data_IF_791743050615
#
_entry.id   IF_791743050615
#
_cell.length_a   1.000
_cell.length_b   1.000
_cell.length_c   1.000
_cell.angle_alpha   90.00
_cell.angle_beta   90.00
_cell.angle_gamma   90.00
#
_symmetry.space_group_name_H-M   'P 1'
#
loop_
_entity.id
_entity.type
_entity.pdbx_description
1 polymer ?
#
# COMPACT_ATOMS: atom_id res chain seq x y z
N UNK A 1 -21.72 -3.65 18.00
CA UNK A 1 -20.27 -3.25 18.26
C UNK A 1 -19.38 -4.41 17.50
N UNK A 2 -17.77 -3.95 16.56
CA UNK A 2 -17.20 -4.75 16.04
C UNK A 2 -16.65 -5.57 17.10
N UNK A 3 -16.40 -7.01 16.92
CA UNK A 3 -16.03 -7.56 17.92
C UNK A 3 -14.31 -7.76 17.03
N UNK A 4 -12.96 -6.82 17.13
CA UNK A 4 -11.78 -7.28 17.48
C UNK A 4 -10.87 -8.13 17.74
N UNK A 5 -10.00 -8.67 16.91
CA UNK A 5 -9.29 -9.55 17.94
C UNK A 5 -7.69 -9.09 16.89
N UNK A 6 -6.86 -8.39 17.46
CA UNK A 6 -5.41 -8.32 16.93
C UNK A 6 -4.29 -9.28 17.60
N UNK A 7 -3.76 -9.25 16.35
CA UNK A 7 -2.41 -10.37 16.49
C UNK A 7 -1.27 -10.20 15.60
N UNK A 8 -0.16 -9.98 15.37
CA UNK A 8 1.11 -9.73 15.42
C UNK A 8 1.06 -11.01 13.48
N UNK A 9 1.77 -10.28 12.78
CA UNK A 9 2.11 -11.07 11.70
C UNK A 9 3.01 -12.18 12.05
N UNK A 10 3.20 -13.38 11.30
CA UNK A 10 3.87 -14.68 12.19
C UNK A 10 3.20 -15.52 13.27
N UNK A 11 2.03 -14.62 13.95
CA UNK A 11 1.63 -14.82 14.95
C UNK A 11 0.69 -16.63 14.77
N UNK A 12 0.19 -17.36 15.35
CA UNK A 12 -0.69 -18.55 15.58
C UNK A 12 -2.05 -18.15 16.24
N UNK A 13 -3.18 -17.68 15.57
CA UNK A 13 -4.58 -17.63 16.07
C UNK A 13 -5.22 -18.99 16.29
N UNK A 14 -5.68 -19.70 17.48
CA UNK A 14 -6.21 -20.55 17.56
C UNK A 14 -7.86 -20.12 18.25
N UNK A 15 -8.61 -21.53 17.93
CA UNK A 15 -9.98 -21.18 18.56
C UNK A 15 -9.88 -21.46 19.57
N UNK A 16 -10.70 -20.48 20.35
CA UNK A 16 -10.92 -20.14 21.77
C UNK A 16 -10.13 -19.05 22.16
N UNK A 17 -9.40 -18.32 21.64
CA UNK A 17 -8.70 -17.01 21.85
C UNK A 17 -9.39 -16.13 21.89
N UNK A 18 -9.28 -15.29 22.71
CA UNK A 18 -10.14 -14.14 23.32
C UNK A 18 -9.42 -12.71 23.49
N UNK A 19 -9.80 -11.56 23.07
CA UNK A 19 -9.45 -10.36 23.23
C UNK A 19 -10.32 -8.86 24.34
N UNK A 20 -10.18 -8.32 24.63
CA UNK A 20 -11.27 -7.46 25.43
C UNK A 20 -12.41 -7.91 26.52
N UNK A 21 -12.35 -7.03 27.13
CA UNK A 21 -13.24 -6.98 28.17
C UNK A 21 -14.57 -7.13 28.00
N UNK A 22 -15.77 -7.07 28.46
CA UNK A 22 -17.41 -7.35 29.11
C UNK A 22 -17.98 -7.73 27.56
N UNK A 23 -18.89 -6.98 27.26
CA UNK A 23 -19.58 -6.74 25.78
C UNK A 23 -18.86 -6.81 24.54
N UNK A 24 -17.59 -5.86 24.66
CA UNK A 24 -16.79 -6.04 23.64
C UNK A 24 -15.75 -7.32 23.25
N UNK A 25 -15.59 -8.17 24.49
CA UNK A 25 -15.06 -9.34 24.57
C UNK A 25 -14.82 -9.95 22.35
N UNK A 26 -13.79 -9.97 22.13
CA UNK A 26 -13.82 -10.88 20.89
C UNK A 26 -13.40 -12.21 20.80
N UNK A 27 -14.10 -13.40 20.37
CA UNK A 27 -13.39 -14.94 20.51
C UNK A 27 -13.84 -15.23 18.83
N UNK A 28 -12.64 -15.97 18.76
CA UNK A 28 -12.03 -16.91 17.69
C UNK A 28 -12.71 -18.04 17.85
N UNK A 29 -14.33 -18.07 17.15
CA UNK A 29 -14.67 -19.38 16.92
C UNK A 29 -14.77 -20.18 16.08
N UNK A 30 -14.87 -21.70 15.82
CA UNK A 30 -14.41 -22.92 15.21
C UNK A 30 -15.70 -22.04 13.52
N UNK A 31 -16.44 -21.07 13.69
CA UNK A 31 -16.92 -20.98 12.58
C UNK A 31 -16.45 -19.54 11.74
N UNK A 32 -15.37 -18.99 12.02
CA UNK A 32 -14.21 -18.07 12.15
C UNK A 32 -13.43 -18.72 11.12
N UNK A 33 -12.84 -19.68 12.20
CA UNK A 33 -11.74 -20.77 11.28
C UNK A 33 -12.17 -21.12 10.18
N UNK A 34 -13.86 -21.93 9.83
CA UNK A 34 -14.35 -22.68 9.18
C UNK A 34 -14.23 -21.53 7.96
N UNK A 35 -14.83 -20.19 8.01
CA UNK A 35 -15.12 -19.12 6.65
C UNK A 35 -13.07 -18.89 6.62
N UNK A 36 -11.86 -19.02 7.34
CA UNK A 36 -10.59 -18.53 7.00
C UNK A 36 -10.41 -19.65 6.01
N UNK A 37 -10.77 -20.97 6.07
CA UNK A 37 -10.85 -22.47 5.57
C UNK A 37 -10.95 -22.42 4.52
N UNK A 38 -12.14 -22.29 3.90
CA UNK A 38 -13.01 -21.72 3.13
C UNK A 38 -12.08 -20.89 2.03
N UNK A 39 -12.28 -19.76 2.53
CA UNK A 39 -10.89 -18.64 1.89
C UNK A 39 -9.51 -19.19 1.69
N UNK A 40 -8.72 -19.94 2.53
CA UNK A 40 -8.08 -20.92 2.40
C UNK A 40 -7.98 -21.79 0.65
N UNK A 41 -8.73 -22.27 0.52
CA UNK A 41 -9.29 -23.03 -0.51
C UNK A 41 -9.69 -22.67 -1.82
N UNK A 42 -9.70 -21.34 -1.70
CA UNK A 42 -10.14 -20.51 -3.06
C UNK A 42 -8.74 -20.52 -3.57
N UNK A 43 -7.71 -20.32 -3.10
CA UNK A 43 -6.22 -20.35 -3.46
C UNK A 43 -5.54 -18.58 -3.11
N UNK A 44 -6.78 -17.86 -3.10
CA UNK A 44 -6.31 -16.24 -2.30
C UNK A 44 -5.48 -16.53 -0.93
N UNK A 45 -6.34 -17.50 -0.37
CA UNK A 45 -6.51 -16.83 1.46
C UNK A 45 -5.11 -17.48 1.79
N UNK A 46 -4.27 -18.85 0.96
CA UNK A 46 -3.26 -18.98 0.60
C UNK A 46 -1.99 -18.12 1.05
N UNK A 47 -2.14 -17.14 0.45
CA UNK A 47 -0.99 -16.07 0.53
C UNK A 47 -0.63 -15.00 1.60
N UNK A 48 -2.15 -15.30 2.56
CA UNK A 48 -1.65 -14.20 4.16
C UNK A 48 -1.38 -15.27 5.00
N UNK A 49 -1.90 -16.46 4.80
CA UNK A 49 -1.85 -17.38 6.15
C UNK A 49 -2.04 -18.80 6.18
N UNK A 50 -1.57 -20.00 6.67
CA UNK A 50 -1.42 -21.03 6.85
C UNK A 50 -2.54 -21.62 7.68
N UNK A 51 -3.16 -22.36 7.03
CA UNK A 51 -4.29 -23.65 7.63
C UNK A 51 -3.82 -24.77 9.06
N UNK A 52 -3.86 -24.45 10.10
CA UNK A 52 -3.50 -25.56 11.07
C UNK A 52 -4.70 -25.98 11.77
N UNK A 53 -4.65 -27.17 12.20
CA UNK A 53 -5.36 -27.70 13.17
C UNK A 53 -6.18 -27.01 14.27
N UNK A 54 -7.53 -26.18 13.60
CA UNK A 54 -8.53 -25.56 15.03
C UNK A 54 -7.48 -24.14 14.72
N UNK A 55 -6.91 -23.60 14.31
CA UNK A 55 -5.52 -22.38 14.01
C UNK A 55 -5.30 -22.05 12.96
N UNK A 56 -4.56 -20.44 12.88
CA UNK A 56 -4.28 -20.07 11.49
C UNK A 56 -3.05 -19.31 12.27
N UNK A 57 -2.21 -19.93 11.15
CA UNK A 57 -0.97 -19.19 11.41
C UNK A 57 -0.78 -17.93 10.34
N UNK A 58 -0.31 -16.62 10.69
CA UNK A 58 -0.36 -15.52 9.76
C UNK A 58 1.32 -15.43 9.17
N UNK A 59 1.19 -14.83 7.59
CA UNK A 59 2.09 -14.48 7.23
C UNK A 59 3.14 -13.25 7.06
N UNK A 60 3.71 -12.52 6.53
CA UNK A 60 4.28 -11.53 6.23
C UNK A 60 3.49 -10.45 5.80
N UNK A 61 2.02 -10.45 5.87
CA UNK A 61 1.14 -9.73 5.09
C UNK A 61 0.15 -9.10 6.49
N UNK A 62 0.19 -7.91 6.66
CA UNK A 62 -0.42 -6.82 7.52
C UNK A 62 -1.91 -6.22 6.86
N UNK A 63 -2.94 -5.82 7.82
CA UNK A 63 -4.18 -5.26 7.88
C UNK A 63 -4.92 -5.98 8.85
N UNK A 64 -6.35 -6.50 7.68
CA UNK A 64 -7.53 -6.18 8.22
C UNK A 64 -8.51 -7.58 7.56
N UNK A 65 -8.91 -8.98 8.19
CA UNK A 65 -9.52 -10.07 7.63
C UNK A 65 -10.85 -9.52 8.52
N UNK A 66 -11.91 -9.53 8.13
CA UNK A 66 -13.11 -9.48 8.40
C UNK A 66 -13.92 -10.89 8.38
N UNK A 67 -14.42 -12.28 9.31
CA UNK A 67 -15.62 -13.20 8.83
C UNK A 67 -16.65 -13.20 9.89
N UNK A 68 -17.65 -12.71 8.87
CA UNK A 68 -18.77 -12.26 9.63
C UNK A 68 -18.55 -11.01 10.94
N UNK A 69 -19.01 -11.46 11.54
CA UNK A 69 -19.08 -10.50 12.89
C UNK A 69 -17.39 -9.76 13.36
N UNK A 70 -16.90 -11.00 13.34
CA UNK A 70 -15.22 -10.48 14.44
C UNK A 70 -14.36 -10.10 12.91
N UNK A 71 -13.70 -8.80 13.07
CA UNK A 71 -12.17 -8.50 12.53
C UNK A 71 -10.99 -9.09 13.35
N UNK A 72 -10.65 -9.56 12.40
CA UNK A 72 -9.31 -9.29 12.66
C UNK A 72 -7.90 -8.57 11.95
N UNK A 73 -7.02 -8.17 12.89
CA UNK A 73 -6.33 -7.11 11.99
C UNK A 73 -4.86 -7.70 12.64
N UNK A 74 -4.20 -7.95 11.81
CA UNK A 74 -2.89 -8.19 11.43
C UNK A 74 -1.81 -7.30 11.27
N UNK A 75 -1.10 -7.35 12.15
CA UNK A 75 -0.18 -5.88 12.87
C UNK A 75 1.38 -6.45 12.36
N UNK A 76 2.05 -5.47 12.12
CA UNK A 76 3.59 -5.55 12.05
C UNK A 76 4.22 -5.70 13.60
N UNK A 77 5.66 -6.89 13.05
CA UNK A 77 6.09 -7.56 14.26
C UNK A 77 7.66 -6.72 14.27
N UNK A 78 7.40 -5.05 15.13
CA UNK A 78 8.72 -4.55 14.82
C UNK A 78 9.07 -4.68 16.40
N UNK A 79 8.71 -4.26 17.26
CA UNK A 79 9.21 -4.87 18.79
C UNK A 79 8.33 -5.91 19.27
N UNK A 80 8.34 -7.09 19.26
CA UNK A 80 8.67 -8.07 20.25
C UNK A 80 9.68 -7.72 21.38
N UNK A 81 9.50 -6.57 22.19
CA UNK A 81 10.07 -6.81 23.42
C UNK A 81 11.14 -7.62 24.16
N UNK A 82 12.26 -8.26 24.37
CA UNK A 82 13.08 -9.62 24.78
C UNK A 82 12.03 -9.14 25.99
N UNK A 83 11.80 -10.12 26.60
CA UNK A 83 10.90 -10.10 27.86
C UNK A 83 9.52 -9.39 28.11
N UNK A 84 9.33 -9.33 27.26
CA UNK A 84 6.96 -8.94 27.35
C UNK A 84 6.78 -10.05 27.74
N UNK A 85 6.42 -10.63 29.03
CA UNK A 85 5.81 -11.38 30.03
C UNK A 85 4.34 -12.16 29.54
N UNK A 86 3.67 -11.11 28.37
CA UNK A 86 2.37 -11.23 28.30
C UNK A 86 1.96 -10.97 26.69
N UNK A 87 1.45 -11.44 26.29
CA UNK A 87 0.78 -10.54 24.95
C UNK A 87 -0.45 -10.05 25.14
N UNK A 88 -1.02 -9.97 26.20
CA UNK A 88 -1.88 -8.87 26.78
C UNK A 88 -1.72 -7.29 26.99
N UNK A 89 -0.77 -7.35 27.54
CA UNK A 89 -0.32 -5.91 27.58
C UNK A 89 0.54 -5.26 26.36
N UNK A 90 0.78 -5.80 25.47
CA UNK A 90 1.32 -5.46 23.72
C UNK A 90 0.25 -4.11 23.53
N UNK A 91 1.23 -3.10 23.30
CA UNK A 91 0.78 -1.58 22.89
C UNK A 91 0.31 -1.65 21.34
N UNK A 92 -1.17 -2.83 21.11
CA UNK A 92 -1.22 -2.69 19.92
C UNK A 92 -1.97 -1.63 18.67
N UNK A 93 -1.99 -0.79 19.87
CA UNK A 93 -2.41 0.86 19.31
C UNK A 93 -1.55 1.62 18.85
N UNK A 94 0.47 1.45 19.29
CA UNK A 94 1.44 2.07 18.30
C UNK A 94 1.47 0.70 17.56
N UNK A 95 1.22 -0.13 17.30
CA UNK A 95 1.27 -0.78 16.24
C UNK A 95 0.79 -0.92 14.92
N UNK A 96 -0.49 -0.29 15.14
CA UNK A 96 -1.78 -0.11 14.25
C UNK A 96 -1.38 1.53 14.00
N UNK A 97 -0.91 2.45 14.45
CA UNK A 97 -0.17 3.40 14.27
C UNK A 97 1.00 3.93 13.34
N UNK A 98 2.04 2.96 13.62
CA UNK A 98 3.10 3.06 12.87
C UNK A 98 2.50 1.91 11.80
N UNK A 99 1.89 1.21 11.19
CA UNK A 99 1.50 0.53 10.35
C UNK A 99 1.29 1.81 8.97
N UNK A 100 0.50 2.16 9.64
CA UNK A 100 -0.67 3.39 9.27
C UNK A 100 0.63 4.66 8.35
N UNK A 101 1.70 4.72 9.06
CA UNK A 101 2.75 5.89 9.54
C UNK A 101 3.07 5.26 8.15
N UNK A 102 3.47 3.70 7.71
CA UNK A 102 4.31 3.19 6.70
C UNK A 102 3.30 2.78 5.56
N UNK A 103 2.29 2.68 5.33
CA UNK A 103 1.25 2.80 4.79
C UNK A 103 1.75 3.97 3.97
N UNK A 104 1.40 4.98 4.54
CA UNK A 104 1.59 6.34 3.94
C UNK A 104 2.61 6.99 3.19
N UNK A 105 3.65 7.28 4.19
CA UNK A 105 5.30 7.22 3.32
C UNK A 105 5.67 6.31 2.35
N UNK A 106 5.04 5.38 2.08
CA UNK A 106 5.24 4.04 1.44
C UNK A 106 4.07 4.49 0.03
N UNK A 107 3.58 5.25 0.03
CA UNK A 107 2.87 6.46 -0.82
C UNK A 107 1.27 5.10 -0.81
N UNK A 108 1.03 4.33 -0.08
CA UNK A 108 -0.03 3.73 -0.46
C UNK A 108 -1.47 4.25 0.39
N UNK A 109 -1.27 5.48 1.03
CA UNK A 109 -2.09 6.14 1.80
C UNK A 109 -1.97 7.43 1.64
N UNK A 110 -2.47 8.72 1.09
CA UNK A 110 -1.90 9.98 2.06
C UNK A 110 -2.22 10.32 2.97
N UNK A 111 -0.89 11.07 2.50
CA UNK A 111 -0.45 11.71 4.43
C UNK A 111 -1.14 12.94 4.96
N UNK A 112 -1.96 13.39 3.43
CA UNK A 112 -2.30 14.67 4.12
C UNK A 112 -4.04 14.22 4.98
N UNK A 113 -4.77 13.36 5.07
CA UNK A 113 -5.75 12.89 5.25
C UNK A 113 -5.61 11.91 6.17
N UNK A 114 -4.53 11.68 6.61
CA UNK A 114 -4.03 10.77 7.54
C UNK A 114 -4.24 11.37 8.87
N UNK A 115 -3.08 12.25 8.93
CA UNK A 115 -3.62 12.61 10.56
C UNK A 115 -4.74 13.57 10.98
N UNK A 116 -5.88 13.85 10.35
CA UNK A 116 -7.53 13.92 10.97
C UNK A 116 -7.65 12.19 11.29
N UNK A 117 -7.73 11.51 10.56
CA UNK A 117 -8.15 10.34 10.69
C UNK A 117 -7.61 9.31 11.67
N UNK A 118 -6.51 9.46 12.08
CA UNK A 118 -5.71 9.38 13.32
C UNK A 118 -6.14 9.42 14.40
N UNK A 119 -6.72 11.11 15.08
CA UNK A 119 -7.35 11.25 16.02
C UNK A 119 -8.65 11.07 16.56
N UNK A 120 -9.47 9.78 15.44
CA UNK A 120 -10.63 9.37 15.53
C UNK A 120 -10.37 7.58 15.48
N UNK A 121 -9.36 7.01 15.72
CA UNK A 121 -8.69 5.67 15.75
C UNK A 121 -9.09 5.29 16.92
N UNK A 122 -9.42 5.78 18.20
CA UNK A 122 -10.57 5.08 18.83
C UNK A 122 -11.48 4.01 18.83
N UNK A 123 -11.98 4.27 18.27
CA UNK A 123 -13.43 3.71 17.88
C UNK A 123 -13.84 2.57 16.66
N UNK A 124 -12.62 2.49 16.17
CA UNK A 124 -12.97 2.28 14.03
C UNK A 124 -11.95 1.23 14.36
N UNK A 125 -12.43 -0.18 13.30
CA UNK A 125 -11.17 -1.19 12.51
C UNK A 125 -10.62 -0.66 11.94
N UNK A 126 -9.20 -1.28 11.47
CA UNK A 126 -8.43 -0.53 10.26
C UNK A 126 -9.10 -0.67 9.52
N UNK A 127 -9.89 -1.34 8.78
CA UNK A 127 -11.05 -1.78 7.56
C UNK A 127 -11.53 -0.19 7.65
N UNK A 128 -12.22 0.13 8.57
CA UNK A 128 -13.54 1.12 8.98
C UNK A 128 -12.34 2.71 8.53
N UNK A 129 -11.50 2.64 8.68
CA UNK A 129 -10.30 3.82 8.93
C UNK A 129 -10.00 4.13 7.62
N UNK A 130 -9.49 3.64 6.88
CA UNK A 130 -9.44 3.58 5.34
C UNK A 130 -10.59 3.52 4.59
N UNK A 131 -12.08 3.73 4.90
CA UNK A 131 -13.51 4.20 4.32
C UNK A 131 -13.38 5.43 4.87
N UNK A 132 -13.40 5.84 6.07
CA UNK A 132 -13.37 7.28 6.66
C UNK A 132 -12.18 7.92 6.05
N UNK A 133 -11.09 8.14 5.79
CA UNK A 133 -9.98 8.67 5.03
C UNK A 133 -10.72 8.76 3.36
N UNK A 134 -11.30 7.68 2.58
CA UNK A 134 -11.69 7.93 1.42
C UNK A 134 -12.76 9.04 1.58
N UNK A 135 -13.88 8.67 2.48
CA UNK A 135 -15.38 9.43 2.40
C UNK A 135 -14.52 10.55 2.68
N UNK A 136 -13.81 10.91 3.31
CA UNK A 136 -13.15 12.35 3.97
C UNK A 136 -12.71 13.11 2.30
N UNK A 137 -11.66 12.66 1.71
CA UNK A 137 -11.60 13.13 0.58
C UNK A 137 -12.46 13.20 -0.44
N UNK A 138 -13.22 12.08 -0.48
CA UNK A 138 -14.58 12.35 -1.37
C UNK A 138 -15.27 13.83 -0.84
N UNK A 139 -15.26 13.57 0.41
CA UNK A 139 -16.65 14.89 0.61
C UNK A 139 -16.06 16.11 0.60
N UNK A 140 -14.37 16.23 0.41
CA UNK A 140 -13.33 17.75 0.43
C UNK A 140 -13.49 17.70 -1.62
N UNK A 141 -13.47 16.82 -1.89
CA UNK A 141 -13.66 17.05 -3.64
C UNK A 141 -15.37 17.78 -3.94
N UNK A 142 -16.35 17.17 -3.35
CA UNK A 142 -17.72 17.46 -3.40
C UNK A 142 -17.74 18.83 -3.27
N UNK A 143 -16.98 19.10 -1.90
CA UNK A 143 -17.34 20.89 -1.69
C UNK A 143 -16.39 21.51 -2.51
N UNK A 144 -15.26 21.00 -2.61
CA UNK A 144 -14.51 21.86 -3.63
C UNK A 144 -15.17 22.27 -4.74
N UNK A 145 -15.93 21.38 -5.76
CA UNK A 145 -16.53 21.11 -7.02
C UNK A 145 -15.48 20.01 -7.68
N UNK A 146 -16.65 19.35 -8.24
CA UNK A 146 -16.01 18.03 -9.26
C UNK A 146 -15.92 19.05 -11.19
N UNK A 147 -14.64 18.32 -11.42
CA UNK A 147 -14.03 18.91 -12.70
C UNK A 147 -15.13 18.37 -13.84
N UNK A 148 -14.90 19.87 -14.68
CA UNK A 148 -15.55 19.62 -16.41
C UNK A 148 -15.05 19.41 -16.96
N UNK A 149 -15.19 18.63 -18.20
CA UNK A 149 -14.17 18.19 -19.44
C UNK A 149 -15.17 18.47 -20.70
N UNK A 150 -14.59 19.21 -21.99
CA UNK A 150 -15.26 19.56 -23.00
C UNK A 150 -14.76 17.71 -23.64
N UNK A 151 -15.86 17.68 -23.96
CA UNK A 151 -16.11 15.83 -24.55
C UNK A 151 -16.87 16.77 -26.08
N UNK A 152 -16.61 15.86 -26.78
CA UNK A 152 -16.27 16.17 -28.34
C UNK A 152 -17.84 14.87 -28.97
N UNK A 153 -18.72 15.17 -29.26
CA UNK A 153 -19.70 13.78 -29.58
C UNK A 153 -20.22 14.64 -30.90
N UNK A 154 -20.21 13.39 -31.64
CA UNK A 154 -20.46 13.38 -32.81
C UNK A 154 -21.63 12.33 -33.28
N UNK A 155 -23.00 12.92 -33.73
CA UNK A 155 -24.26 12.07 -33.69
C UNK A 155 -25.25 12.59 -34.38
N UNK A 156 -26.57 12.67 -34.34
CA UNK A 156 -27.88 13.07 -35.17
C UNK A 156 -28.11 13.52 -33.98
N UNK A 157 -28.83 14.77 -34.29
CA UNK A 157 -29.40 15.70 -33.23
C UNK A 157 -30.58 16.26 -34.13
N UNK A 158 -32.18 16.48 -32.94
CA UNK A 158 -33.19 17.18 -33.86
C UNK A 158 -32.85 18.68 -33.86
N UNK A 159 -31.72 19.66 -33.30
CA UNK A 159 -31.70 20.61 -33.38
C UNK A 159 -30.47 21.15 -33.68
N UNK A 160 -30.02 21.67 -34.98
CA UNK A 160 -28.94 22.18 -35.24
C UNK A 160 -27.69 22.82 -33.83
N UNK A 161 -26.82 21.98 -33.01
CA UNK A 161 -26.21 22.49 -32.75
C UNK A 161 -24.18 22.42 -32.95
N UNK A 162 -23.73 23.13 -32.99
CA UNK A 162 -22.31 23.01 -32.98
C UNK A 162 -22.13 22.75 -34.33
N UNK A 163 -20.83 21.98 -35.22
CA UNK A 163 -20.48 22.31 -36.59
C UNK A 163 -21.03 20.97 -37.35
N UNK A 164 -22.23 21.63 -38.31
CA UNK A 164 -22.12 20.59 -39.14
C UNK A 164 -21.46 19.58 -39.86
N UNK A 165 -21.45 18.11 -39.79
CA UNK A 165 -21.07 17.24 -40.80
C UNK A 165 -21.11 17.22 -41.77
N UNK A 166 -21.05 17.90 -43.05
CA UNK A 166 -21.97 18.03 -44.24
C UNK A 166 -21.96 16.24 -44.85
N UNK A 167 -20.67 15.62 -45.24
CA UNK A 167 -20.87 14.50 -45.57
C UNK A 167 -22.01 13.12 -44.52
N UNK A 168 -21.57 13.54 -43.56
CA UNK A 168 -22.04 12.27 -42.83
C UNK A 168 -23.88 12.98 -42.39
N UNK A 169 -24.05 13.67 -42.59
CA UNK A 169 -25.32 14.86 -42.57
C UNK A 169 -25.85 14.25 -43.69
N UNK A 170 -25.33 14.72 -45.13
CA UNK A 170 -26.24 14.46 -46.75
C UNK A 170 -26.07 12.75 -46.26
N UNK A 171 -25.66 11.87 -46.18
CA UNK A 171 -24.95 10.29 -46.26
C UNK A 171 -25.94 9.77 -45.47
N UNK A 172 -27.20 10.20 -44.23
CA UNK A 172 -27.54 9.65 -42.80
C UNK A 172 -29.11 10.36 -43.48
N UNK A 173 -29.04 11.82 -43.52
CA UNK A 173 -30.31 12.19 -43.44
C UNK A 173 -31.13 12.67 -44.73
N UNK A 174 -30.41 12.27 -46.08
CA UNK A 174 -31.53 12.44 -46.93
C UNK A 174 -33.11 12.45 -46.78
N UNK A 175 -33.34 11.33 -46.34
CA UNK A 175 -35.02 10.96 -45.95
C UNK A 175 -34.93 11.75 -44.78
N UNK A 176 -34.09 11.80 -43.65
CA UNK A 176 -35.01 12.31 -42.67
C UNK A 176 -34.11 13.80 -42.05
N UNK A 177 -35.29 14.59 -42.72
CA UNK A 177 -34.76 15.59 -42.71
C UNK A 177 -35.19 16.69 -41.36
N UNK A 178 -35.71 16.02 -40.29
CA UNK A 178 -35.90 16.36 -39.19
C UNK A 178 -34.85 16.00 -38.30
N UNK A 179 -33.33 15.52 -39.00
CA UNK A 179 -32.01 15.72 -37.80
C UNK A 179 -30.98 16.25 -38.68
N UNK A 180 -30.27 16.75 -37.58
CA UNK A 180 -28.66 17.11 -38.05
C UNK A 180 -27.49 15.96 -37.74
N UNK A 181 -26.87 15.81 -38.35
CA UNK A 181 -25.43 14.76 -38.37
C UNK A 181 -24.65 16.14 -37.90
N UNK A 182 -23.97 16.19 -36.47
CA UNK A 182 -23.23 17.71 -36.06
C UNK A 182 -22.42 17.05 -35.21
N UNK A 183 -21.20 17.66 -35.03
CA UNK A 183 -20.30 17.74 -33.94
C UNK A 183 -19.89 18.98 -33.00
N UNK A 184 -20.58 18.77 -31.78
CA UNK A 184 -20.34 19.70 -30.78
C UNK A 184 -20.05 19.26 -29.60
N UNK A 185 -19.70 19.69 -28.58
CA UNK A 185 -18.99 19.71 -27.19
C UNK A 185 -19.99 19.49 -26.34
N UNK A 186 -19.64 18.30 -25.67
CA UNK A 186 -20.24 18.64 -24.25
C UNK A 186 -19.60 18.84 -23.00
N UNK A 187 -20.13 20.02 -22.19
CA UNK A 187 -19.33 19.91 -20.96
C UNK A 187 -19.66 19.36 -19.92
N UNK A 188 -19.42 17.97 -19.34
CA UNK A 188 -19.75 17.29 -18.26
C UNK A 188 -18.90 16.88 -17.30
N UNK A 189 -19.11 16.24 -16.96
CA UNK A 189 -18.50 15.66 -15.12
C UNK A 189 -18.00 14.20 -15.19
N UNK A 190 -18.48 13.43 -16.59
CA UNK A 190 -18.32 12.24 -17.13
C UNK A 190 -16.56 12.45 -17.29
N UNK A 191 -15.75 11.41 -16.61
CA UNK A 191 -14.17 11.10 -16.22
C UNK A 191 -14.04 9.92 -15.84
N UNK A 192 -13.13 9.10 -16.26
CA UNK A 192 -12.95 7.97 -15.25
C UNK A 192 -12.57 8.27 -14.12
N UNK A 193 -11.28 9.32 -13.78
CA UNK A 193 -11.25 9.51 -12.45
C UNK A 193 -12.72 9.29 -11.31
N UNK A 194 -13.98 10.04 -11.81
CA UNK A 194 -15.20 9.84 -11.54
C UNK A 194 -15.98 8.68 -11.16
N UNK A 195 -15.44 7.99 -12.42
CA UNK A 195 -16.38 6.37 -12.30
C UNK A 195 -15.35 5.46 -11.67
N UNK A 196 -14.49 5.83 -11.13
CA UNK A 196 -13.60 4.68 -10.32
C UNK A 196 -14.21 5.23 -9.26
N UNK A 197 -13.86 6.42 -8.51
CA UNK A 197 -14.30 6.83 -7.29
C UNK A 197 -15.86 6.17 -6.72
N UNK A 198 -16.98 6.28 -7.88
CA UNK A 198 -17.96 6.00 -7.61
C UNK A 198 -18.24 4.68 -7.66
N UNK A 199 -17.05 3.69 -8.26
CA UNK A 199 -17.18 2.20 -7.90
C UNK A 199 -16.67 2.01 -6.21
N UNK A 200 -15.81 2.33 -5.94
CA UNK A 200 -14.90 2.76 -4.45
C UNK A 200 -16.28 2.98 -3.40
N UNK A 201 -17.33 4.58 -3.70
CA UNK A 201 -18.31 4.89 -2.85
C UNK A 201 -19.60 3.33 -3.34
N UNK A 202 -19.54 3.47 -3.80
CA UNK A 202 -20.78 1.70 -4.19
C UNK A 202 -20.60 0.58 -3.51
N UNK A 203 -18.61 0.33 -3.12
CA UNK A 203 -18.54 -0.57 -2.74
C UNK A 203 -18.84 -0.53 -0.91
N UNK A 204 -18.68 0.70 -0.39
CA UNK A 204 -18.68 1.14 1.19
C UNK A 204 -20.06 0.46 1.95
N UNK A 205 -21.05 0.28 1.43
CA UNK A 205 -22.56 -0.36 2.01
C UNK A 205 -22.11 -1.94 2.31
N UNK A 206 -21.18 -2.81 1.50
CA UNK A 206 -21.48 -3.84 1.56
C UNK A 206 -20.24 -4.22 2.27
N UNK A 207 -19.24 -3.08 2.99
CA UNK A 207 -17.84 -3.96 3.39
C UNK A 207 -18.08 -3.23 4.59
N UNK A 208 -18.50 -2.20 5.07
CA UNK A 208 -18.65 -2.08 6.67
C UNK A 208 -20.36 -2.41 7.17
N UNK A 209 -20.50 -2.46 8.53
CA UNK A 209 -21.50 -2.45 9.16
C UNK A 209 -21.72 -1.06 10.03
N UNK A 210 -21.07 -0.15 9.89
CA UNK A 210 -20.48 0.97 10.64
C UNK A 210 -21.48 1.89 9.95
N UNK A 211 -22.57 2.31 10.57
CA UNK A 211 -24.33 2.87 10.11
C UNK A 211 -23.35 4.62 9.84
N UNK A 212 -22.61 5.08 10.13
CA UNK A 212 -22.04 6.53 9.71
C UNK A 212 -20.98 6.47 8.63
N UNK A 213 -20.67 5.58 8.48
CA UNK A 213 -19.45 5.59 7.14
C UNK A 213 -20.87 5.10 5.99
N UNK A 214 -21.80 4.14 6.19
CA UNK A 214 -22.78 3.94 5.47
C UNK A 214 -23.51 5.08 5.49
N UNK A 215 -23.69 5.92 5.92
CA UNK A 215 -24.44 6.92 5.84
C UNK A 215 -24.02 8.26 4.93
N UNK A 216 -22.62 8.35 5.23
CA UNK A 216 -21.77 8.94 4.41
C UNK A 216 -21.40 8.62 3.05
N UNK A 217 -21.34 7.85 2.67
CA UNK A 217 -21.34 6.99 1.22
C UNK A 217 -22.56 7.17 0.93
N UNK A 218 -23.41 6.89 1.33
CA UNK A 218 -25.28 7.20 0.78
C UNK A 218 -25.26 8.64 -0.14
N UNK A 219 -25.02 9.80 1.41
CA UNK A 219 -25.03 11.13 0.95
C UNK A 219 -24.27 11.63 0.17
N UNK A 220 -22.69 10.95 -0.79
CA UNK A 220 -21.90 10.99 -1.37
C UNK A 220 -22.05 10.87 -2.73
N UNK A 221 -23.02 9.53 -2.90
CA UNK A 221 -23.72 8.97 -4.02
C UNK A 221 -24.98 9.80 -4.60
N UNK A 222 -25.50 10.17 -3.90
CA UNK A 222 -26.56 11.73 -4.40
C UNK A 222 -26.28 12.40 -4.96
N UNK A 223 -25.16 12.99 -4.58
CA UNK A 223 -24.57 14.29 -4.66
C UNK A 223 -23.35 13.92 -5.85
N UNK A 224 -23.22 12.69 -6.20
CA UNK A 224 -22.20 12.56 -7.19
C UNK A 224 -22.30 12.26 -8.35
N UNK A 225 -21.85 12.92 -9.70
CA UNK A 225 -22.12 13.15 -10.80
C UNK A 225 -22.94 11.39 -11.53
N UNK A 226 -23.67 11.62 -12.74
CA UNK A 226 -24.12 10.56 -13.16
C UNK A 226 -22.61 9.90 -14.50
N UNK A 227 -22.04 9.05 -14.22
CA UNK A 227 -21.07 8.68 -14.85
C UNK A 227 -20.93 6.96 -15.36
N UNK A 228 -20.15 7.14 -16.71
CA UNK A 228 -20.72 5.62 -17.30
C UNK A 228 -19.50 4.57 -15.79
N UNK A 229 -20.36 4.06 -16.23
CA UNK A 229 -19.37 2.42 -15.12
C UNK A 229 -18.39 1.93 -15.61
N UNK A 230 -17.31 1.81 -14.77
CA UNK A 230 -16.30 0.71 -15.62
C UNK A 230 -15.75 -0.25 -14.37
N UNK A 231 -15.25 -1.50 -15.11
CA UNK A 231 -14.77 -2.15 -14.11
C UNK A 231 -13.14 -1.71 -13.62
N UNK A 232 -12.74 -1.51 -12.54
CA UNK A 232 -12.04 -1.08 -11.80
C UNK A 232 -10.74 -2.08 -12.00
N UNK A 233 -9.57 -1.83 -12.76
CA UNK A 233 -8.73 -2.18 -13.19
C UNK A 233 -6.97 -1.32 -13.03
N UNK A 234 -5.64 -2.50 -12.58
CA UNK A 234 -4.87 -1.33 -12.67
C UNK A 234 -4.31 -0.56 -12.99
N UNK A 235 -4.34 -0.98 -15.00
CA UNK A 235 -4.37 0.14 -15.76
C UNK A 235 -4.96 1.50 -15.63
N UNK A 236 -6.34 1.11 -15.04
CA UNK A 236 -7.31 2.27 -15.19
C UNK A 236 -6.54 3.39 -13.71
N UNK A 237 -5.95 3.26 -12.99
CA UNK A 237 -5.45 4.10 -12.40
C UNK A 237 -3.68 4.48 -12.37
N UNK A 238 -3.42 3.66 -13.23
CA UNK A 238 -2.05 3.77 -14.31
C UNK A 238 -2.01 4.94 -14.86
N UNK A 239 -3.11 4.85 -16.21
CA UNK A 239 -3.78 6.02 -17.35
C UNK A 239 -3.82 7.36 -16.34
N UNK A 240 -4.27 7.27 -14.82
CA UNK A 240 -4.50 8.55 -14.07
C UNK A 240 -3.26 9.29 -13.65
N UNK A 241 -2.73 8.46 -13.21
CA UNK A 241 -1.45 9.47 -12.69
C UNK A 241 -0.08 9.40 -14.05
N UNK A 242 0.06 9.04 -15.11
CA UNK A 242 0.66 9.64 -15.91
C UNK A 242 -0.19 11.34 -16.70
N UNK A 243 -0.83 10.99 -16.84
CA UNK A 243 -1.96 12.45 -17.42
C UNK A 243 -1.48 13.61 -16.29
N UNK A 244 -0.94 13.33 -15.07
CA UNK A 244 -0.75 14.14 -13.80
C UNK A 244 -1.05 16.17 -14.40
N UNK A 245 -2.04 16.06 -14.42
CA UNK A 245 -3.08 17.14 -14.75
C UNK A 245 -3.05 18.72 -13.20
N UNK A 246 -2.28 19.54 -13.16
CA UNK A 246 -3.03 20.53 -12.00
C UNK A 246 -4.50 20.25 -11.81
N UNK A 247 -5.50 20.05 -12.71
CA UNK A 247 -6.62 19.52 -12.69
C UNK A 247 -7.22 18.72 -12.16
N UNK A 248 -6.05 17.15 -11.68
CA UNK A 248 -6.21 16.16 -11.54
C UNK A 248 -5.77 16.09 -10.53
N UNK A 249 -4.96 17.10 -9.68
CA UNK A 249 -4.11 17.30 -8.68
C UNK A 249 -4.76 17.16 -7.21
N UNK A 250 -6.03 17.45 -7.20
CA UNK A 250 -6.80 17.45 -5.85
C UNK A 250 -7.66 15.77 -5.66
N UNK A 251 -7.77 15.22 -6.73
CA UNK A 251 -8.15 13.52 -6.95
C UNK A 251 -7.35 12.78 -6.26
N UNK A 252 -5.83 12.93 -6.50
CA UNK A 252 -4.91 12.11 -6.16
C UNK A 252 -4.89 11.73 -4.69
N UNK A 253 -5.65 11.99 -3.90
CA UNK A 253 -5.81 11.27 -2.57
C UNK A 253 -7.18 10.42 -2.12
N UNK A 254 -8.09 10.70 -3.27
CA UNK A 254 -9.55 10.02 -2.79
C UNK A 254 -8.95 8.79 -4.26
N UNK A 255 -8.14 8.84 -5.50
CA UNK A 255 -8.04 7.90 -6.61
C UNK A 255 -6.85 7.24 -5.49
N UNK A 256 -5.75 7.52 -5.09
CA UNK A 256 -5.32 6.58 -4.68
C UNK A 256 -5.51 5.56 -3.06
N UNK A 257 -6.70 6.18 -2.81
CA UNK A 257 -7.43 5.31 -1.40
C UNK A 257 -8.03 3.89 -2.39
N UNK A 258 -9.11 4.51 -3.16
CA UNK A 258 -10.10 4.02 -4.27
C UNK A 258 -9.44 2.86 -4.42
N UNK A 259 -7.83 3.19 -5.60
CA UNK A 259 -7.24 2.07 -5.70
C UNK A 259 -7.42 0.74 -5.31
N UNK A 260 -6.85 1.36 -3.75
CA UNK A 260 -6.73 0.16 -2.55
C UNK A 260 -7.74 -0.51 -2.47
N UNK A 261 -8.89 -0.08 -1.79
CA UNK A 261 -10.27 -0.64 -1.92
C UNK A 261 -10.97 -1.24 -2.98
N UNK A 262 -10.56 -0.88 -4.00
CA UNK A 262 -11.05 -1.48 -5.45
C UNK A 262 -10.18 -2.31 -5.93
N UNK A 263 -8.62 -2.73 -5.41
CA UNK A 263 -7.96 -3.57 -6.58
C UNK A 263 -7.55 -4.26 -5.24
N UNK A 264 -7.42 -4.20 -3.96
CA UNK A 264 -6.76 -4.66 -2.73
C UNK A 264 -8.05 -5.73 -1.53
N UNK A 265 -9.03 -5.09 -1.89
CA UNK A 265 -10.35 -5.61 -0.80
C UNK A 265 -11.13 -7.31 -2.23
N UNK A 266 -10.41 -8.57 -1.57
CA UNK A 266 -10.81 -9.24 -2.33
C UNK A 266 -12.21 -9.90 -2.00
N UNK A 267 -13.52 -9.38 -3.20
CA UNK A 267 -14.58 -9.30 -2.80
C UNK A 267 -15.25 -10.65 -3.30
N UNK A 268 -15.28 -11.94 -2.20
CA UNK A 268 -16.20 -13.44 -2.19
C UNK A 268 -17.71 -12.47 -2.32
N UNK A 269 -17.68 -11.19 -1.99
CA UNK A 269 -19.07 -10.16 -1.41
C UNK A 269 -19.87 -10.77 -2.64
N UNK A 270 -19.07 -10.61 -4.34
CA UNK A 270 -20.06 -10.07 -5.70
C UNK A 270 -21.08 -11.81 -5.88
N UNK A 271 -21.22 -12.65 -5.26
CA UNK A 271 -21.56 -14.03 -5.39
C UNK A 271 -22.25 -14.46 -4.43
N UNK A 272 -22.25 -13.85 -3.21
CA UNK A 272 -23.31 -14.21 -1.89
C UNK A 272 -23.44 -16.01 -1.47
N UNK A 273 -22.40 -15.99 -0.62
CA UNK A 273 -22.58 -16.88 1.06
C UNK A 273 -21.57 -17.10 1.89
N UNK A 274 -20.40 -16.18 1.11
CA UNK A 274 -18.79 -16.05 2.36
C UNK A 274 -18.76 -14.59 2.06
N UNK A 275 -18.56 -14.10 3.72
CA UNK A 275 -18.85 -12.95 4.60
C UNK A 275 -17.08 -12.90 4.51
N UNK A 276 -16.57 -12.77 3.95
CA UNK A 276 -15.23 -12.96 3.97
C UNK A 276 -14.58 -11.31 3.21
N UNK A 277 -13.99 -10.21 3.89
CA UNK A 277 -13.91 -9.32 3.39
C UNK A 277 -12.14 -9.28 3.70
N UNK A 278 -11.01 -9.37 3.16
CA UNK A 278 -9.95 -8.97 3.15
C UNK A 278 -9.04 -7.88 2.61
N UNK A 279 -8.01 -6.98 3.52
CA UNK A 279 -7.58 -5.98 3.05
C UNK A 279 -6.03 -6.45 3.35
N UNK A 280 -5.14 -6.47 2.80
CA UNK A 280 -3.48 -6.95 3.07
C UNK A 280 -2.77 -6.27 2.31
N UNK A 281 -1.85 -6.10 3.25
CA UNK A 281 -0.38 -5.38 2.73
C UNK A 281 0.89 -6.29 2.67
N UNK A 282 1.87 -6.95 1.85
CA UNK A 282 3.28 -7.47 2.08
C UNK A 282 4.16 -6.40 2.59
N UNK A 283 4.23 -6.76 3.72
CA UNK A 283 5.39 -6.19 4.81
C UNK A 283 6.77 -5.66 4.30
N UNK A 284 7.07 -6.54 3.41
CA UNK A 284 8.30 -6.82 2.40
C UNK A 284 8.06 -5.61 1.70
N UNK A 285 6.97 -5.29 0.96
CA UNK A 285 6.94 -4.37 -0.32
C UNK A 285 6.59 -3.60 0.54
N UNK A 286 6.05 -3.07 1.61
CA UNK A 286 6.11 -2.01 2.85
C UNK A 286 7.21 -1.44 2.60
N UNK A 287 7.85 -2.21 3.08
CA UNK A 287 9.43 -1.92 3.76
C UNK A 287 10.19 -1.04 2.69
N UNK A 288 10.14 -1.70 1.54
CA UNK A 288 11.31 -1.55 0.52
C UNK A 288 10.50 -0.29 0.08
N UNK A 289 9.49 0.35 -0.23
CA UNK A 289 8.42 1.31 -0.48
C UNK A 289 8.62 2.69 0.30
N UNK A 290 8.70 1.85 1.77
CA UNK A 290 8.96 3.36 2.78
C UNK A 290 10.51 3.49 2.36
N UNK A 291 11.38 2.85 2.55
CA UNK A 291 13.05 3.30 2.43
C UNK A 291 13.37 3.86 1.27
N UNK A 292 12.94 3.30 -0.03
CA UNK A 292 12.75 4.03 -1.02
C UNK A 292 12.64 5.46 -1.10
N UNK A 293 11.13 6.00 -0.74
CA UNK A 293 10.82 7.19 -0.64
C UNK A 293 11.50 8.00 0.30
N UNK A 294 11.63 7.44 1.60
CA UNK A 294 12.39 8.17 2.83
C UNK A 294 13.94 8.58 2.14
N UNK A 295 14.51 7.64 1.32
CA UNK A 295 15.81 7.79 0.61
C UNK A 295 15.58 9.26 -0.29
N UNK A 296 14.75 9.05 -1.34
CA UNK A 296 14.98 10.09 -2.30
C UNK A 296 14.38 11.68 -1.78
N UNK A 297 14.04 11.33 -0.08
CA UNK A 297 13.81 12.58 0.46
C UNK A 297 14.90 13.53 1.03
N UNK A 298 15.72 12.33 1.60
CA UNK A 298 16.76 12.49 2.09
C UNK A 298 18.14 12.61 1.38
N UNK A 299 18.43 11.93 0.36
CA UNK A 299 19.26 12.36 -0.25
C UNK A 299 19.66 13.70 -1.17
N UNK A 300 21.05 14.10 -0.62
CA UNK A 300 21.45 15.26 -1.55
C UNK A 300 20.92 15.07 -3.19
N UNK A 301 20.93 16.31 -3.85
CA UNK A 301 20.43 16.72 -5.08
C UNK A 301 21.75 15.44 -6.44
N UNK A 302 22.70 15.46 -5.76
CA UNK A 302 23.66 14.77 -7.10
C UNK A 302 23.64 13.12 -6.44
N UNK A 303 22.78 12.51 -5.88
CA UNK A 303 22.34 11.48 -5.54
C UNK A 303 21.10 11.38 -6.02
N UNK A 304 20.97 9.59 -6.27
CA UNK A 304 19.70 9.85 -6.99
C UNK A 304 19.34 7.98 -6.59
N UNK A 305 18.01 7.78 -5.51
CA UNK A 305 17.82 6.45 -5.01
C UNK A 305 16.40 5.88 -6.16
N UNK A 306 17.16 4.65 -6.74
CA UNK A 306 15.55 4.00 -7.51
C UNK A 306 15.63 2.64 -6.79
N UNK A 307 14.58 2.28 -7.57
CA UNK A 307 14.48 0.36 -7.76
C UNK A 307 14.60 0.42 -9.01
N UNK A 308 16.06 -0.40 -9.29
CA UNK A 308 16.78 -0.67 -10.61
C UNK A 308 15.81 -1.85 -11.52
N UNK A 309 16.18 -1.23 -12.49
CA UNK A 309 15.37 -2.37 -13.59
C UNK A 309 16.08 -3.99 -13.06
N UNK A 310 15.38 -5.32 -13.75
CA UNK A 310 15.86 -6.18 -13.80
C UNK A 310 16.47 -6.54 -14.49
N UNK A 311 17.77 -7.36 -14.01
CA UNK A 311 19.25 -7.49 -14.92
C UNK A 311 18.95 -9.32 -14.91
N UNK A 312 19.67 -9.46 -16.14
CA UNK A 312 20.02 -11.07 -16.85
C UNK A 312 21.10 -11.08 -15.73
N UNK A 313 20.92 -12.58 -14.31
CA UNK A 313 21.60 -12.90 -13.83
C UNK A 313 22.37 -13.97 -14.38
N UNK A 314 21.74 -14.94 -15.11
CA UNK A 314 21.67 -16.36 -16.17
C UNK A 314 20.91 -16.89 -16.89
N UNK A 315 21.18 -17.10 -18.25
CA UNK A 315 20.31 -17.57 -19.67
C UNK A 315 21.02 -18.44 -19.49
N UNK A 316 19.30 -19.22 -19.73
CA UNK A 316 20.25 -20.70 -20.96
C UNK A 316 18.79 -20.61 -22.36
N UNK A 317 19.07 -21.45 -23.45
CA UNK A 317 18.22 -21.49 -24.68
C UNK A 317 16.24 -21.35 -24.22
N UNK A 318 15.85 -21.74 -23.07
CA UNK A 318 14.52 -21.88 -22.26
C UNK A 318 14.55 -21.24 -21.56
N UNK A 319 15.19 -20.54 -20.95
CA UNK A 319 14.70 -19.74 -19.50
C UNK A 319 16.10 -19.04 -19.38
N UNK A 320 15.41 -17.79 -18.24
CA UNK A 320 16.59 -16.59 -17.98
C UNK A 320 15.60 -16.05 -16.19
N UNK A 321 17.02 -16.40 -15.25
CA UNK A 321 17.26 -16.04 -14.25
C UNK A 321 17.61 -14.72 -14.09
N UNK A 322 16.45 -13.80 -13.45
CA UNK A 322 16.52 -12.24 -13.45
C UNK A 322 17.21 -11.77 -11.95
N UNK A 323 18.02 -10.65 -11.66
CA UNK A 323 18.04 -10.58 -10.24
C UNK A 323 17.90 -8.94 -10.18
N UNK A 324 17.42 -8.07 -9.03
CA UNK A 324 17.05 -6.79 -9.00
C UNK A 324 17.21 -6.29 -7.57
N UNK A 325 17.77 -5.94 -6.85
CA UNK A 325 18.18 -5.15 -5.75
C UNK A 325 16.66 -4.56 -5.20
N UNK A 326 16.54 -4.34 -4.05
CA UNK A 326 15.36 -3.32 -3.27
C UNK A 326 15.63 -1.94 -4.29
N UNK A 327 16.76 -1.37 -3.58
CA UNK A 327 17.18 0.04 -3.68
C UNK A 327 18.72 0.15 -4.34
N UNK A 328 18.91 0.80 -5.26
CA UNK A 328 20.41 1.51 -5.98
C UNK A 328 20.44 2.64 -5.89
N UNK A 329 21.85 3.40 -4.79
CA UNK A 329 21.87 4.92 -5.08
C UNK A 329 23.00 4.93 -6.09
N UNK A 330 22.75 5.99 -6.84
CA UNK A 330 23.38 6.04 -7.99
C UNK A 330 23.90 7.69 -7.60
N UNK A 331 25.32 7.95 -8.44
CA UNK A 331 25.72 9.14 -8.35
C UNK A 331 26.93 9.32 -9.77
N UNK A 332 26.91 10.35 -10.37
CA UNK A 332 27.25 10.76 -11.57
C UNK A 332 28.88 10.64 -11.76
N UNK A 333 29.37 10.11 -10.27
CA UNK A 333 31.19 10.26 -10.33
C UNK A 333 31.23 9.10 -9.98
N UNK A 334 30.45 8.78 -8.51
CA UNK A 334 31.06 7.75 -7.83
C UNK A 334 30.70 6.24 -8.03
N UNK A 335 30.52 4.90 -7.57
CA UNK A 335 30.29 4.06 -7.79
C UNK A 335 28.70 3.71 -6.89
N UNK A 336 28.30 3.06 -7.77
CA UNK A 336 26.63 2.41 -7.20
C UNK A 336 26.53 2.37 -5.64
N UNK A 337 26.30 2.42 -5.00
CA UNK A 337 25.57 1.65 -3.93
C UNK A 337 24.20 0.94 -3.81
N UNK A 338 24.32 -0.96 -3.72
CA UNK A 338 23.28 -1.75 -3.70
C UNK A 338 23.00 -1.54 -2.14
N UNK A 339 21.45 -1.69 -2.06
CA UNK A 339 20.62 -1.61 -0.98
C UNK A 339 19.89 -2.86 -0.77
N UNK A 340 20.13 -3.74 0.60
CA UNK A 340 18.68 -5.09 0.18
C UNK A 340 17.77 -4.58 1.30
N UNK A 341 16.67 -4.73 1.31
CA UNK A 341 15.72 -4.50 2.60
C UNK A 341 15.24 -5.84 3.04
N UNK A 342 15.37 -6.11 4.49
CA UNK A 342 14.88 -7.32 4.52
C UNK A 342 13.74 -6.94 6.05
N UNK A 343 12.43 -7.30 5.43
CA UNK A 343 11.64 -7.26 6.71
C UNK A 343 11.45 -8.37 7.79
N UNK A 344 12.71 -8.67 8.21
CA UNK A 344 12.78 -9.37 9.35
C UNK A 344 13.73 -8.92 10.18
N UNK A 345 14.09 -10.09 11.45
CA UNK A 345 15.13 -9.88 12.74
C UNK A 345 16.14 -11.08 12.43
N UNK A 346 17.41 -10.72 11.93
CA UNK A 346 18.60 -11.82 12.41
C UNK A 346 18.74 -11.61 13.74
N UNK A 347 19.50 -13.41 14.29
CA UNK A 347 20.06 -12.44 15.31
C UNK A 347 21.20 -11.40 15.60
N UNK A 348 21.51 -11.29 16.62
CA UNK A 348 22.59 -9.75 16.78
C UNK A 348 23.43 -10.39 16.46
N UNK A 349 24.38 -9.50 15.50
CA UNK A 349 25.97 -9.61 15.19
C UNK A 349 25.52 -10.77 14.31
N UNK A 350 24.93 -11.42 13.74
CA UNK A 350 24.30 -12.35 12.75
C UNK A 350 23.86 -12.61 11.90
N UNK A 351 24.00 -11.76 10.43
CA UNK A 351 23.49 -11.86 9.64
C UNK A 351 23.09 -12.70 8.99
N UNK A 352 21.89 -13.24 8.12
CA UNK A 352 21.52 -14.37 7.35
C UNK A 352 22.44 -14.55 5.95
N UNK A 353 23.00 -15.90 6.17
CA UNK A 353 24.57 -15.92 4.94
C UNK A 353 23.64 -16.20 3.88
N UNK A 354 22.31 -16.47 3.84
CA UNK A 354 21.66 -16.28 2.23
C UNK A 354 21.48 -14.67 2.02
N UNK A 355 21.22 -13.82 2.70
CA UNK A 355 21.16 -12.20 2.36
C UNK A 355 22.58 -11.79 1.72
N UNK A 356 23.89 -11.97 2.89
CA UNK A 356 25.25 -11.95 2.12
C UNK A 356 25.39 -12.33 0.95
N UNK A 357 25.26 -13.67 0.41
CA UNK A 357 25.56 -14.35 -0.90
C UNK A 357 24.81 -13.32 -1.67
N UNK A 358 23.37 -13.00 -1.42
CA UNK A 358 22.50 -12.56 -1.88
C UNK A 358 22.94 -10.93 -2.82
N UNK A 359 23.86 -10.19 -1.45
CA UNK A 359 23.99 -8.87 -1.67
C UNK A 359 25.00 -8.91 -2.36
N UNK A 360 25.97 -10.03 -2.29
CA UNK A 360 27.62 -10.33 -2.94
C UNK A 360 26.83 -10.53 -4.69
N UNK A 361 25.99 -11.33 -5.05
CA UNK A 361 25.77 -11.06 -6.46
C UNK A 361 25.59 -9.82 -6.80
N UNK A 362 24.42 -8.96 -6.19
CA UNK A 362 24.18 -7.94 -6.35
C UNK A 362 24.87 -7.18 -6.56
N UNK A 363 26.02 -6.66 -6.10
CA UNK A 363 27.58 -5.88 -6.04
C UNK A 363 28.08 -5.75 -7.22
N UNK A 364 28.30 -7.42 -7.67
CA UNK A 364 28.72 -7.85 -8.91
C UNK A 364 28.02 -7.46 -10.20
N UNK A 365 26.78 -8.26 -9.98
CA UNK A 365 25.73 -7.62 -10.71
C UNK A 365 25.68 -5.69 -11.21
N UNK A 366 25.83 -5.08 -10.72
CA UNK A 366 25.30 -4.06 -10.57
C UNK A 366 26.71 -2.85 -10.46
N UNK A 367 27.88 -3.78 -10.54
CA UNK A 367 29.13 -3.18 -10.56
C UNK A 367 29.26 -2.52 -9.22
N UNK A 368 28.90 -2.30 -7.92
CA UNK A 368 28.79 -1.57 -6.87
C UNK A 368 30.02 -2.26 -6.29
N UNK A 369 30.39 -1.13 -5.54
CA UNK A 369 32.42 -1.75 -4.13
C UNK A 369 31.23 -1.70 -2.94
N UNK A 370 29.98 -0.69 -2.73
CA UNK A 370 29.79 -0.84 -1.32
C UNK A 370 27.94 -1.55 -1.68
N UNK A 371 27.78 -2.06 -0.25
CA UNK A 371 26.18 -2.95 0.03
C UNK A 371 26.35 -2.71 1.33
N UNK A 372 24.84 -2.20 1.29
CA UNK A 372 24.02 -2.74 2.36
C UNK A 372 22.72 -3.53 3.08
N UNK A 373 22.72 -4.23 3.73
CA UNK A 373 21.62 -4.88 4.34
C UNK A 373 20.43 -3.86 5.34
N UNK A 374 19.29 -3.90 4.77
CA UNK A 374 18.95 -3.02 5.68
C UNK A 374 17.75 -3.45 6.41
N UNK A 375 17.79 -3.75 8.16
CA UNK A 375 17.01 -4.59 8.61
C UNK A 375 15.87 -2.96 9.81
N UNK A 376 14.44 -3.81 9.93
CA UNK A 376 13.72 -2.28 10.64
C UNK A 376 15.20 -2.49 11.64
N UNK A 377 14.92 -1.95 13.15
CA UNK A 377 15.58 -2.02 14.08
C UNK A 377 14.71 -1.98 15.48
N UNK A 378 15.54 -3.01 16.26
CA UNK A 378 14.96 -3.40 17.73
C UNK A 378 15.49 -2.75 18.67
N UNK A 379 15.24 -2.79 20.22
CA UNK A 379 15.86 -1.48 20.89
C UNK A 379 17.18 -1.45 20.60
N UNK A 380 18.22 -2.10 20.99
CA UNK A 380 19.70 -1.83 21.19
C UNK A 380 20.40 -2.41 20.09
N UNK A 381 19.96 -3.00 18.93
CA UNK A 381 20.69 -3.43 17.93
C UNK A 381 21.67 -2.22 16.98
N UNK A 382 23.17 -2.79 16.94
CA UNK A 382 24.20 -1.76 16.92
C UNK A 382 24.64 -2.48 14.83
N UNK A 383 25.03 -0.82 14.33
CA UNK A 383 25.44 -1.47 13.04
C UNK A 383 26.81 -2.28 12.58
N UNK A 384 26.55 -2.84 11.92
CA UNK A 384 27.84 -3.85 11.62
C UNK A 384 28.17 -3.76 10.24
N UNK A 385 29.80 -3.62 10.17
CA UNK A 385 30.68 -3.62 8.62
C UNK A 385 31.30 -4.43 8.71
N UNK A 386 31.27 -5.31 7.54
CA UNK A 386 33.11 -6.40 7.15
C UNK A 386 33.07 -6.14 5.51
N UNK A 387 34.01 -6.85 4.83
CA UNK A 387 34.12 -6.81 3.40
C UNK A 387 33.84 -8.58 3.29
N UNK A 388 33.99 -8.85 1.86
CA UNK A 388 33.11 -9.95 0.93
C UNK A 388 35.34 -9.88 0.47
N UNK A 389 35.68 -11.56 1.08
CA UNK A 389 36.36 -11.84 0.70
C UNK A 389 36.68 -12.14 -1.01
N UNK A 390 37.75 -11.36 -1.47
CA UNK A 390 37.86 -11.62 -2.84
C UNK A 390 38.11 -13.16 -3.20
N UNK A 391 37.25 -13.62 -4.10
CA UNK A 391 36.97 -14.89 -5.07
C UNK A 391 38.71 -15.19 -5.22
N UNK A 392 39.60 -16.47 -4.87
CA UNK A 392 40.56 -17.05 -5.49
C UNK A 392 41.22 -16.97 -6.61
N UNK A 393 40.38 -16.36 -7.72
CA UNK A 393 40.47 -16.28 -8.70
C UNK A 393 40.26 -14.73 -9.62
N UNK A 394 40.04 -13.59 -8.47
CA UNK A 394 39.45 -12.73 -8.98
C UNK A 394 40.64 -11.67 -8.56
N UNK A 395 40.76 -10.88 -9.81
CA UNK A 395 41.40 -9.14 -9.70
C UNK A 395 40.34 -7.94 -9.32
N UNK A 396 39.94 -7.79 -8.16
CA UNK A 396 39.11 -6.34 -7.83
C UNK A 396 39.11 -6.16 -6.81
N UNK A 397 38.79 -5.41 -6.26
CA UNK A 397 38.77 -4.09 -5.13
C UNK A 397 37.58 -5.01 -4.40
N UNK A 398 38.51 -5.15 -3.10
CA UNK A 398 37.56 -5.84 -1.95
C UNK A 398 35.76 -4.86 -1.99
N UNK A 399 34.90 -6.27 -1.94
CA UNK A 399 33.88 -5.50 -2.12
C UNK A 399 33.20 -4.95 -0.46
N UNK A 400 33.02 -4.00 -0.28
CA UNK A 400 31.96 -3.59 1.43
C UNK A 400 31.09 -3.79 1.48
N UNK A 401 30.41 -4.82 2.64
CA UNK A 401 29.21 -4.70 3.15
C UNK A 401 29.14 -4.08 4.41
N UNK A 402 28.07 -3.68 4.40
CA UNK A 402 27.46 -2.96 5.84
C UNK A 402 25.89 -3.42 5.98
N UNK A 403 25.74 -3.60 7.40
CA UNK A 403 24.21 -3.75 8.01
C UNK A 403 23.96 -2.51 8.70
N UNK A 404 22.95 -1.52 8.61
CA UNK A 404 22.10 -0.95 9.29
C UNK A 404 20.91 -1.18 9.88
N UNK A 405 20.46 -0.94 11.18
CA UNK A 405 19.31 -1.42 11.55
C UNK A 405 18.25 0.11 11.56
N UNK A 406 17.67 0.03 10.89
CA UNK A 406 17.13 1.22 10.67
C UNK A 406 15.85 1.93 11.63
N UNK A 407 15.59 2.86 12.56
CA UNK A 407 14.69 3.08 13.74
C UNK A 407 13.70 3.72 12.72
N UNK A 408 12.38 2.94 13.24
CA UNK A 408 11.32 3.69 13.08
C UNK A 408 10.33 4.44 13.87
N UNK A 409 10.18 5.30 14.10
CA UNK A 409 9.26 5.67 14.91
C UNK A 409 9.62 6.28 16.47
N UNK A 410 9.18 6.70 17.64
CA UNK A 410 10.27 7.57 18.47
C UNK A 410 10.76 6.13 19.72
N UNK A 411 11.62 6.26 20.37
CA UNK A 411 12.28 5.76 21.58
C UNK A 411 11.22 5.24 22.57
N UNK A 412 10.53 5.93 23.04
CA UNK A 412 9.66 5.79 24.73
C UNK A 412 8.29 5.84 23.94
N UNK A 413 7.60 4.82 25.18
CA UNK A 413 7.02 3.58 25.62
C UNK A 413 5.54 4.72 25.99
N UNK A 414 6.31 6.30 26.08
CA UNK A 414 5.90 7.23 26.34
C UNK A 414 4.72 8.17 25.33
N UNK A 415 3.37 7.91 25.72
CA UNK A 415 2.24 9.48 24.64
C UNK A 415 2.46 10.49 24.82
N UNK A 416 4.14 10.76 24.28
CA UNK A 416 4.51 12.20 24.48
C UNK A 416 5.39 12.48 23.54
N UNK A 417 6.33 11.57 22.73
CA UNK A 417 6.91 12.57 21.59
C UNK A 417 6.13 11.70 20.52
N UNK A 418 5.72 12.80 19.27
CA UNK A 418 5.33 11.93 18.30
C UNK A 418 6.43 11.48 17.46
N UNK A 419 5.63 9.91 17.06
CA UNK A 419 6.40 9.33 16.09
C UNK A 419 7.00 10.17 14.51
N UNK A 420 6.53 11.06 14.39
CA UNK A 420 6.69 12.20 13.33
C UNK A 420 7.35 13.59 13.92
N UNK A 421 8.40 13.53 12.72
CA UNK A 421 9.00 15.02 12.26
C UNK A 421 8.18 16.34 12.44
N UNK A 422 8.77 17.16 12.42
CA UNK A 422 8.01 18.84 12.25
C UNK A 422 7.44 19.18 10.39
N UNK A 423 7.81 18.03 9.73
CA UNK A 423 7.15 18.24 8.43
C UNK A 423 6.22 16.79 8.56
N UNK A 424 5.43 16.53 9.62
CA UNK A 424 5.16 15.17 9.50
C UNK A 424 5.17 13.65 8.87
N UNK A 425 6.48 13.79 8.41
CA UNK A 425 7.03 11.94 8.32
C UNK A 425 7.84 11.38 9.61
N UNK A 426 7.94 9.95 9.57
CA UNK A 426 8.68 9.06 10.67
C UNK A 426 9.49 9.50 10.82
N UNK A 427 10.08 9.94 12.48
CA UNK A 427 11.46 9.65 12.73
C UNK A 427 12.42 8.24 11.56
N UNK A 428 12.96 8.55 11.35
CA UNK A 428 14.03 7.34 10.64
C UNK A 428 15.56 8.00 10.83
N UNK A 429 15.85 6.87 11.47
CA UNK A 429 17.63 6.83 11.78
C UNK A 429 18.28 6.94 10.24
N UNK A 430 18.11 6.60 9.44
CA UNK A 430 19.11 6.73 8.01
C UNK A 430 19.50 8.23 7.65
N UNK A 431 18.39 8.85 8.06
CA UNK A 431 19.28 10.81 8.30
C UNK A 431 20.41 10.96 9.02
N UNK A 432 20.85 10.30 9.69
CA UNK A 432 21.92 10.22 10.45
C UNK A 432 23.05 9.45 9.82
N UNK A 433 22.51 8.28 9.64
CA UNK A 433 23.44 7.42 8.61
C UNK A 433 24.21 7.92 7.30
N UNK A 434 23.30 8.44 6.84
CA UNK A 434 23.49 8.37 5.32
C UNK A 434 24.44 9.40 4.89
N UNK A 435 25.28 10.43 5.71
CA UNK A 435 26.65 11.09 5.27
C UNK A 435 27.91 9.94 5.26
N UNK A 436 27.80 8.92 6.11
CA UNK A 436 28.58 7.82 5.95
C UNK A 436 28.68 6.78 5.05
N UNK A 437 27.40 6.66 4.31
CA UNK A 437 27.27 5.55 3.32
C UNK A 437 27.63 6.07 2.11
N UNK A 438 27.48 8.16 2.33
CA UNK A 438 27.89 8.33 0.59
C UNK A 438 29.32 9.12 0.35
N UNK A 439 30.28 9.12 1.95
CA UNK A 439 31.23 10.04 1.81
C UNK A 439 32.29 8.59 1.12
N UNK A 440 31.47 6.69 1.15
CA UNK A 440 32.14 6.20 0.69
C UNK A 440 32.74 6.02 -1.07
#
# INVERSE_FOLDING_TARGET
MAHILRVLEHSTLTVGDTQGEGEEQAEFLIEHWEKLLRYHDTGSGRRYYDIRHRAVRFKHYVGVLQAGSLTIEVLPKVDAVPGASNPRDEPFDRWRRLLLHLLAEAGLLPVDSFNTALLRERENTLLDLYLDLFLTEVEALLRRGLIKRYRQHEGQVKALRGTLLFGQHIARNVVHQERFYTRHQTYDRNHLAHSLLQQALLLIPSVTTTASLRGRATRALVSWPDVTPVRPTAAHFARLRTRNSRQTAPYRSALGIARLLLLRLSPNVLHGSDELISLFFNMNRVWESYLLRTLQRLLPPDWTATKPPLATFWQASSYQSQMQPDLLLTHPTRTPIVLDAKWKRPPPGQPNPNDLRQLFAYAQQYRANHTRLLYPQAANDVPLRGEFEIPLHSSGDPIQCGISYIRVGGMSSGLGTSDVDSSGYLHCSIGAELPYWLEQ
#
